data_IF_761882593791
#
_entry.id   IF_761882593791
#
_cell.length_a   1.000
_cell.length_b   1.000
_cell.length_c   1.000
_cell.angle_alpha   90.00
_cell.angle_beta   90.00
_cell.angle_gamma   90.00
#
_symmetry.space_group_name_H-M   'P 1'
#
loop_
_entity.id
_entity.type
_entity.pdbx_description
1 polymer ?
#
# COMPACT_ATOMS: atom_id res chain seq x y z
N UNK A 1 5.16 -65.91 -44.35
CA UNK A 1 4.72 -66.75 -45.21
C UNK A 1 3.52 -66.06 -45.84
N UNK A 2 3.55 -66.10 -47.02
CA UNK A 2 2.07 -65.78 -47.64
C UNK A 2 1.85 -64.08 -47.98
N UNK A 3 2.21 -63.57 -48.87
CA UNK A 3 1.52 -62.46 -49.19
C UNK A 3 0.01 -62.75 -49.88
N UNK A 4 -0.41 -61.64 -50.39
CA UNK A 4 -1.30 -61.22 -51.07
C UNK A 4 -1.55 -59.62 -51.40
N UNK A 5 -1.05 -59.24 -52.59
CA UNK A 5 -1.36 -58.21 -53.13
C UNK A 5 -2.49 -58.36 -54.61
N UNK A 6 -3.09 -57.14 -53.94
CA UNK A 6 -4.23 -56.76 -55.75
C UNK A 6 -4.02 -55.29 -55.33
N UNK A 7 -3.75 -54.22 -55.97
CA UNK A 7 -4.04 -53.63 -57.48
C UNK A 7 -5.58 -53.09 -57.45
N UNK A 8 -5.76 -51.60 -57.69
CA UNK A 8 -5.26 -50.45 -58.59
C UNK A 8 -5.99 -49.33 -58.74
N UNK A 9 -5.48 -48.19 -58.56
CA UNK A 9 -5.54 -46.66 -59.40
C UNK A 9 -7.03 -46.40 -59.25
N UNK A 10 -7.32 -45.09 -59.50
CA UNK A 10 -7.42 -44.19 -60.23
C UNK A 10 -7.29 -42.41 -60.01
N UNK A 11 -6.42 -41.59 -60.30
CA UNK A 11 -6.48 -40.19 -60.25
C UNK A 11 -7.28 -39.40 -60.74
N UNK A 12 -7.98 -38.70 -59.55
CA UNK A 12 -8.98 -37.45 -60.15
C UNK A 12 -8.77 -36.09 -59.23
N UNK A 13 -7.74 -35.24 -59.93
CA UNK A 13 -7.83 -34.03 -59.32
C UNK A 13 -8.85 -33.19 -60.07
N UNK A 14 -10.02 -32.16 -58.88
CA UNK A 14 -10.89 -31.55 -59.26
C UNK A 14 -11.03 -30.11 -58.54
N UNK A 15 -10.04 -29.57 -58.71
CA UNK A 15 -10.24 -27.75 -58.44
C UNK A 15 -11.48 -27.56 -58.89
N UNK A 16 -12.82 -27.07 -57.64
CA UNK A 16 -13.86 -26.18 -57.78
C UNK A 16 -13.54 -25.30 -56.74
N UNK A 17 -13.89 -23.97 -56.76
CA UNK A 17 -13.54 -22.62 -55.71
C UNK A 17 -15.14 -22.86 -55.65
N UNK A 18 -15.37 -22.18 -54.19
CA UNK A 18 -16.34 -21.54 -54.06
C UNK A 18 -15.83 -20.93 -52.09
N UNK A 19 -15.92 -19.47 -52.26
CA UNK A 19 -15.83 -17.94 -51.28
C UNK A 19 -15.81 -18.55 -49.95
N UNK A 20 -14.59 -18.14 -49.26
CA UNK A 20 -14.73 -18.39 -47.91
C UNK A 20 -14.67 -16.76 -47.53
N UNK A 21 -15.85 -16.24 -46.99
CA UNK A 21 -16.10 -14.84 -46.61
C UNK A 21 -15.54 -14.36 -45.15
N UNK A 22 -14.21 -13.25 -45.42
CA UNK A 22 -13.63 -12.67 -45.18
C UNK A 22 -14.47 -12.16 -43.67
N UNK A 23 -14.72 -12.90 -42.50
CA UNK A 23 -15.74 -12.37 -41.26
C UNK A 23 -15.23 -13.00 -40.16
N UNK A 24 -13.97 -13.72 -39.94
CA UNK A 24 -13.73 -14.04 -38.41
C UNK A 24 -12.43 -13.55 -38.18
N UNK A 25 -11.68 -12.73 -39.73
CA UNK A 25 -10.68 -11.45 -39.23
C UNK A 25 -10.75 -9.81 -38.83
N UNK A 26 -12.37 -9.52 -38.21
CA UNK A 26 -12.89 -8.42 -38.30
C UNK A 26 -13.66 -8.68 -36.69
N UNK A 27 -13.61 -9.95 -35.77
CA UNK A 27 -14.18 -9.74 -34.64
C UNK A 27 -13.44 -10.11 -33.53
N UNK A 28 -12.00 -9.89 -33.68
CA UNK A 28 -10.76 -10.00 -32.77
C UNK A 28 -10.18 -8.44 -32.68
N UNK A 29 -11.04 -7.42 -33.35
CA UNK A 29 -10.41 -6.27 -32.86
C UNK A 29 -11.33 -4.83 -32.25
N UNK A 30 -12.65 -5.69 -31.92
CA UNK A 30 -13.47 -4.80 -30.97
C UNK A 30 -13.73 -4.83 -29.94
N UNK A 31 -12.96 -5.37 -29.10
CA UNK A 31 -13.08 -5.72 -27.63
C UNK A 31 -10.99 -4.79 -27.24
N UNK A 32 -10.90 -3.74 -27.44
CA UNK A 32 -10.27 -2.98 -27.45
C UNK A 32 -10.82 -1.66 -26.98
N UNK A 33 -12.20 -1.66 -26.39
CA UNK A 33 -12.53 -0.06 -25.92
C UNK A 33 -11.40 0.39 -25.03
N UNK A 34 -10.66 1.66 -26.14
CA UNK A 34 -9.81 2.50 -25.35
C UNK A 34 -10.99 2.97 -24.36
N UNK A 35 -11.13 2.67 -23.11
CA UNK A 35 -11.09 3.24 -21.97
C UNK A 35 -9.92 4.01 -21.97
N UNK A 36 -10.22 5.63 -22.16
CA UNK A 36 -9.30 6.75 -21.79
C UNK A 36 -9.16 6.46 -20.38
N UNK A 37 -8.27 6.48 -19.62
CA UNK A 37 -8.07 6.52 -18.28
C UNK A 37 -8.91 7.65 -17.89
N UNK A 38 -9.97 6.74 -17.13
CA UNK A 38 -11.31 8.01 -16.53
C UNK A 38 -10.19 8.67 -15.40
N UNK A 39 -9.89 9.70 -15.54
CA UNK A 39 -9.42 10.84 -14.16
C UNK A 39 -9.82 10.21 -12.75
N UNK A 40 -8.78 10.11 -12.04
CA UNK A 40 -8.97 9.04 -11.12
C UNK A 40 -10.30 10.10 -9.99
N UNK A 41 -11.21 9.85 -9.20
CA UNK A 41 -12.35 10.22 -8.91
C UNK A 41 -11.62 11.48 -7.88
N UNK A 42 -10.97 10.71 -6.88
CA UNK A 42 -10.18 11.82 -5.96
C UNK A 42 -9.09 13.31 -6.72
N UNK A 43 -8.73 13.01 -8.07
CA UNK A 43 -8.78 14.12 -9.26
C UNK A 43 -9.51 14.74 -9.87
N UNK A 44 -10.97 14.44 -9.78
CA UNK A 44 -12.36 14.93 -11.04
C UNK A 44 -12.64 16.33 -10.01
N UNK A 45 -12.18 17.26 -10.53
CA UNK A 45 -12.82 18.76 -10.10
C UNK A 45 -14.61 18.58 -9.95
N UNK A 46 -15.38 17.99 -10.77
CA UNK A 46 -16.61 17.36 -11.05
C UNK A 46 -17.10 16.62 -10.49
N UNK A 47 -16.50 15.57 -9.54
CA UNK A 47 -16.95 14.76 -8.65
C UNK A 47 -17.62 15.45 -7.48
N UNK A 48 -18.40 15.94 -7.58
CA UNK A 48 -19.14 16.66 -6.48
C UNK A 48 -19.95 15.74 -5.13
N UNK A 49 -19.61 14.72 -5.37
CA UNK A 49 -20.25 13.43 -4.54
C UNK A 49 -18.96 12.23 -3.95
N UNK A 50 -18.08 12.97 -3.48
CA UNK A 50 -17.22 12.44 -2.65
C UNK A 50 -17.37 12.96 -1.33
N UNK A 51 -18.40 12.60 -0.58
CA UNK A 51 -18.87 12.51 1.00
C UNK A 51 -18.45 13.84 1.86
N UNK A 52 -19.67 14.58 2.08
CA UNK A 52 -19.60 16.10 2.73
C UNK A 52 -19.13 16.14 3.90
N UNK A 53 -18.17 15.01 4.36
CA UNK A 53 -17.90 15.35 5.74
C UNK A 53 -16.56 15.54 5.96
N UNK A 54 -15.35 15.37 5.50
CA UNK A 54 -14.20 16.01 5.05
C UNK A 54 -13.83 17.83 4.94
N UNK A 55 -14.90 18.34 5.28
CA UNK A 55 -14.57 19.99 4.55
C UNK A 55 -13.50 20.86 5.36
N UNK A 56 -12.48 20.11 6.22
CA UNK A 56 -11.73 20.58 7.20
C UNK A 56 -10.60 20.39 7.42
N UNK A 57 -9.76 19.81 6.55
CA UNK A 57 -8.35 18.58 6.54
C UNK A 57 -7.90 18.92 4.92
N UNK A 58 -7.27 19.16 4.19
CA UNK A 58 -6.90 18.84 2.78
C UNK A 58 -6.81 17.30 3.02
N UNK A 59 -7.59 16.86 2.10
CA UNK A 59 -7.60 15.13 1.71
C UNK A 59 -6.24 14.50 1.24
N UNK A 60 -6.03 13.47 2.22
CA UNK A 60 -4.67 12.92 1.78
C UNK A 60 -4.75 12.17 0.59
N UNK A 61 -4.78 12.85 -0.32
CA UNK A 61 -4.67 12.77 -1.96
C UNK A 61 -4.16 11.21 -1.91
N UNK A 62 -2.77 10.71 -1.36
CA UNK A 62 -1.95 9.46 -1.35
C UNK A 62 -3.17 8.92 -1.02
N UNK A 63 -3.74 8.53 0.22
CA UNK A 63 -4.98 7.31 0.65
C UNK A 63 -5.96 7.43 -0.08
N UNK A 64 -6.71 8.61 -0.42
CA UNK A 64 -7.60 8.51 -1.65
C UNK A 64 -7.56 8.06 -3.11
N UNK A 65 -6.29 8.06 -3.49
CA UNK A 65 -5.75 7.15 -5.12
C UNK A 65 -5.71 6.11 -4.27
N UNK A 66 -4.84 5.45 -3.53
CA UNK A 66 -4.60 4.31 -3.26
C UNK A 66 -5.91 3.51 -2.63
N UNK A 67 -6.65 4.10 -2.08
CA UNK A 67 -8.13 3.08 -1.32
C UNK A 67 -8.99 3.26 -3.17
N UNK A 68 -8.83 4.05 -4.37
CA UNK A 68 -9.77 3.95 -5.17
C UNK A 68 -8.47 2.52 -6.03
N UNK A 69 -7.63 2.64 -6.03
CA UNK A 69 -6.53 1.33 -6.69
C UNK A 69 -7.02 -0.31 -6.10
N UNK A 70 -7.24 0.10 -4.41
CA UNK A 70 -7.64 -1.15 -3.57
C UNK A 70 -9.44 -1.54 -4.24
N UNK A 71 -9.71 -0.81 -4.34
CA UNK A 71 -10.93 -1.08 -4.47
C UNK A 71 -11.60 -1.56 -6.11
N UNK A 72 -10.60 -1.33 -6.83
CA UNK A 72 -10.17 -2.25 -8.53
C UNK A 72 -8.76 -3.39 -8.23
N UNK A 73 -8.25 -3.71 -7.34
CA UNK A 73 -6.82 -4.52 -7.69
C UNK A 73 -7.48 -6.00 -6.29
N UNK A 74 -7.63 -6.88 -6.69
CA UNK A 74 -8.16 -7.60 -5.68
C UNK A 74 -7.03 -8.27 -4.74
N UNK A 75 -5.30 -8.25 -5.24
CA UNK A 75 -4.54 -8.40 -4.42
C UNK A 75 -3.59 -7.65 -3.38
N UNK A 76 -4.06 -6.33 -4.00
CA UNK A 76 -3.94 -4.94 -2.83
C UNK A 76 -5.26 -5.29 -1.41
N UNK A 77 -6.61 -5.54 -2.36
CA UNK A 77 -7.16 -5.70 -1.25
C UNK A 77 -7.32 -6.75 -0.37
N UNK A 78 -6.77 -8.18 -0.39
CA UNK A 78 -5.97 -9.29 -0.08
C UNK A 78 -5.10 -8.58 0.97
N UNK A 79 -4.14 -7.63 0.78
CA UNK A 79 -3.14 -7.41 1.56
C UNK A 79 -3.66 -6.49 2.73
N UNK A 80 -4.68 -5.88 2.29
CA UNK A 80 -5.77 -4.60 3.55
C UNK A 80 -6.30 -5.42 4.11
N UNK A 81 -6.83 -6.27 3.97
CA UNK A 81 -7.65 -7.70 4.71
C UNK A 81 -6.49 -8.35 5.41
N UNK A 82 -5.24 -8.85 4.96
CA UNK A 82 -4.36 -9.21 6.12
C UNK A 82 -3.86 -8.18 7.01
N UNK A 83 -3.15 -7.00 6.56
CA UNK A 83 -3.51 -6.15 7.43
C UNK A 83 -3.92 -6.02 8.55
N UNK A 84 -5.34 -5.65 8.31
CA UNK A 84 -6.30 -5.42 8.99
C UNK A 84 -5.98 -6.73 10.27
N UNK A 85 -6.38 -7.94 9.68
CA UNK A 85 -6.64 -9.27 10.39
C UNK A 85 -5.39 -8.94 11.52
N UNK A 86 -4.12 -8.98 11.08
CA UNK A 86 -2.92 -8.83 11.99
C UNK A 86 -2.80 -8.06 12.79
N UNK A 87 -3.45 -6.62 12.63
CA UNK A 87 -3.45 -5.42 13.48
C UNK A 87 -4.47 -5.79 14.48
N UNK A 88 -5.54 -6.62 14.62
CA UNK A 88 -6.78 -7.07 15.26
C UNK A 88 -6.29 -8.05 16.26
N UNK A 89 -5.32 -9.09 15.63
CA UNK A 89 -5.44 -10.25 16.65
C UNK A 89 -3.40 -9.78 17.29
N UNK A 90 -3.19 -8.78 16.96
CA UNK A 90 -2.15 -8.43 17.80
C UNK A 90 -2.29 -8.01 19.36
N UNK A 91 -3.63 -7.40 19.94
CA UNK A 91 -3.49 -7.62 21.06
C UNK A 91 -3.49 -9.18 22.13
N UNK A 92 -4.44 -9.62 21.47
CA UNK A 92 -4.95 -10.99 22.11
C UNK A 92 -3.77 -11.74 21.76
N UNK A 93 -2.64 -11.62 20.96
CA UNK A 93 -1.05 -12.53 20.63
C UNK A 93 -0.33 -12.63 21.70
N UNK A 94 -0.27 -11.23 22.56
CA UNK A 94 1.30 -10.34 23.24
C UNK A 94 0.86 -10.28 24.56
N UNK A 95 -1.07 -10.43 24.95
CA UNK A 95 -1.97 -9.85 26.11
C UNK A 95 -1.41 -10.41 27.28
N UNK A 96 -1.32 -12.11 27.04
CA UNK A 96 -1.09 -12.70 28.00
C UNK A 96 0.40 -12.89 28.18
N UNK A 97 1.25 -12.86 27.89
CA UNK A 97 2.33 -12.75 28.57
C UNK A 97 2.84 -11.35 29.09
N UNK A 98 2.21 -10.26 28.32
CA UNK A 98 2.74 -8.75 28.67
C UNK A 98 1.96 -8.94 30.23
N UNK A 99 0.79 -9.66 30.68
CA UNK A 99 0.27 -9.44 31.58
C UNK A 99 0.64 -9.82 32.87
N UNK A 100 1.73 -11.13 32.48
CA UNK A 100 2.66 -11.98 33.01
C UNK A 100 3.94 -11.49 33.65
N UNK A 101 4.29 -10.44 32.51
CA UNK A 101 5.37 -10.02 32.69
C UNK A 101 5.16 -8.69 33.84
N UNK A 102 4.18 -7.80 33.56
CA UNK A 102 4.02 -6.72 34.21
C UNK A 102 4.33 -6.96 35.54
N UNK A 103 2.97 -8.13 36.21
CA UNK A 103 3.07 -8.63 37.37
C UNK A 103 4.19 -8.97 37.86
N UNK A 104 5.23 -9.62 37.27
CA UNK A 104 6.73 -10.08 37.68
C UNK A 104 7.30 -8.58 38.15
N UNK A 105 7.48 -8.09 37.00
CA UNK A 105 8.05 -6.58 37.24
C UNK A 105 7.57 -5.59 38.36
N UNK A 106 6.19 -5.51 38.66
CA UNK A 106 5.92 -4.93 39.99
C UNK A 106 6.46 -5.67 41.01
N UNK A 107 6.01 -7.22 40.79
CA UNK A 107 6.82 -7.46 42.27
C UNK A 107 8.29 -7.53 42.49
N UNK A 108 9.03 -7.42 41.29
CA UNK A 108 10.73 -7.67 41.74
C UNK A 108 10.80 -5.71 42.15
N UNK A 109 10.38 -4.82 41.52
CA UNK A 109 9.98 -3.47 41.98
C UNK A 109 9.87 -3.53 43.14
N UNK A 110 8.71 -3.62 43.96
CA UNK A 110 7.91 -3.53 45.20
C UNK A 110 9.10 -4.54 46.46
N UNK A 111 9.57 -5.78 45.86
CA UNK A 111 10.29 -6.40 46.62
C UNK A 111 11.66 -5.72 46.99
N UNK A 112 12.17 -5.06 45.89
CA UNK A 112 13.66 -4.40 46.12
C UNK A 112 13.22 -3.01 47.49
N UNK A 113 11.79 -2.49 47.07
CA UNK A 113 11.36 -1.44 48.08
C UNK A 113 11.47 -1.76 49.37
N UNK A 114 10.91 -3.17 49.87
CA UNK A 114 11.20 -3.74 50.73
C UNK A 114 12.15 -4.02 51.59
N UNK A 115 13.07 -4.43 50.75
CA UNK A 115 14.54 -4.97 50.79
C UNK A 115 15.48 -3.58 51.72
N UNK A 116 14.96 -2.36 50.71
CA UNK A 116 15.65 -1.05 51.34
C UNK A 116 15.26 -0.56 52.43
N UNK A 117 14.16 -1.22 53.22
CA UNK A 117 13.32 -0.94 54.27
C UNK A 117 14.34 -1.56 55.27
N UNK A 118 14.82 -2.60 55.08
CA UNK A 118 15.38 -3.30 56.08
C UNK A 118 16.53 -2.56 56.99
N UNK A 119 16.51 -2.66 58.16
CA UNK A 119 17.41 -1.55 58.92
C UNK A 119 18.84 -2.20 59.30
N UNK A 120 18.73 -3.34 59.17
CA UNK A 120 20.47 -4.57 59.33
C UNK A 120 21.14 -4.58 58.29
N UNK A 121 21.91 -3.41 58.15
CA UNK A 121 22.57 -3.87 56.74
C UNK A 121 23.46 -4.94 56.14
N UNK A 122 23.94 -5.86 57.08
CA UNK A 122 23.98 -7.04 56.40
C UNK A 122 23.15 -7.74 56.36
N UNK A 123 22.19 -8.06 56.70
CA UNK A 123 20.78 -8.93 56.18
C UNK A 123 19.88 -7.95 55.02
N UNK A 124 20.03 -6.91 55.03
CA UNK A 124 19.81 -5.93 53.99
C UNK A 124 20.28 -6.70 52.53
N UNK A 125 21.89 -6.81 52.46
CA UNK A 125 22.83 -6.84 51.39
C UNK A 125 22.36 -7.93 51.22
N UNK A 126 22.17 -9.11 52.05
CA UNK A 126 21.92 -10.74 51.56
C UNK A 126 21.03 -11.28 51.19
N UNK A 127 19.87 -10.37 51.72
CA UNK A 127 18.29 -10.18 50.59
C UNK A 127 18.58 -9.61 49.33
N UNK A 128 19.40 -7.94 49.09
CA UNK A 128 19.87 -7.86 47.93
C UNK A 128 19.81 -8.64 46.58
N UNK A 129 20.89 -9.80 47.29
CA UNK A 129 21.86 -10.45 46.55
C UNK A 129 20.51 -11.86 46.23
N UNK A 130 19.94 -12.35 46.82
CA UNK A 130 18.71 -13.41 46.77
C UNK A 130 17.88 -12.89 45.65
N UNK A 131 17.51 -11.42 45.71
CA UNK A 131 16.12 -10.81 45.06
C UNK A 131 16.81 -11.18 43.62
N UNK A 132 18.11 -10.31 43.58
CA UNK A 132 18.61 -10.05 42.43
C UNK A 132 19.06 -11.70 41.62
N UNK A 133 19.18 -12.65 42.16
CA UNK A 133 19.71 -13.92 41.92
C UNK A 133 18.18 -14.55 41.54
N UNK A 134 17.17 -14.36 42.22
CA UNK A 134 15.50 -14.26 41.23
C UNK A 134 15.56 -14.22 40.52
N UNK A 135 15.65 -12.32 40.08
CA UNK A 135 14.89 -12.06 39.08
C UNK A 135 16.14 -12.15 37.98
N UNK A 136 17.22 -12.54 37.54
CA UNK A 136 18.35 -13.27 36.71
C UNK A 136 17.40 -14.57 36.15
N UNK A 137 17.04 -15.54 37.24
CA UNK A 137 16.43 -16.43 37.12
C UNK A 137 15.22 -16.59 36.25
N UNK A 138 14.69 -15.28 36.84
CA UNK A 138 12.91 -15.07 35.80
C UNK A 138 13.49 -14.62 34.54
N UNK A 139 14.33 -13.52 33.91
CA UNK A 139 15.05 -13.21 32.99
C UNK A 139 15.47 -14.42 32.78
N UNK A 140 15.82 -15.40 32.17
CA UNK A 140 16.20 -16.53 31.83
C UNK A 140 14.97 -17.23 31.13
N UNK A 141 14.17 -17.15 32.14
CA UNK A 141 12.91 -17.87 31.76
C UNK A 141 12.19 -17.45 30.64
N UNK A 142 12.33 -16.18 30.72
CA UNK A 142 11.39 -15.35 29.81
C UNK A 142 12.38 -14.39 28.35
N UNK A 143 13.61 -14.75 28.25
CA UNK A 143 14.49 -14.62 27.63
C UNK A 143 13.95 -14.92 25.80
N UNK A 144 13.76 -15.98 25.94
CA UNK A 144 12.90 -16.34 24.62
C UNK A 144 11.52 -15.68 24.09
N UNK A 145 10.66 -15.36 24.98
CA UNK A 145 9.70 -14.76 25.03
C UNK A 145 9.78 -13.14 24.65
N UNK A 146 10.92 -12.29 25.96
CA UNK A 146 11.06 -11.45 25.19
C UNK A 146 11.67 -10.94 23.62
N UNK A 147 12.77 -11.96 23.12
CA UNK A 147 13.09 -12.14 22.02
C UNK A 147 11.85 -12.04 20.61
N UNK A 148 11.03 -12.79 21.12
CA UNK A 148 9.78 -12.48 19.89
C UNK A 148 9.20 -11.66 19.79
N UNK A 149 8.69 -11.13 21.34
CA UNK A 149 7.74 -9.33 21.03
C UNK A 149 8.62 -8.29 20.67
N UNK A 150 10.20 -8.61 20.75
CA UNK A 150 11.29 -7.57 19.36
C UNK A 150 11.27 -7.58 18.45
N UNK A 151 10.86 -9.04 17.75
CA UNK A 151 10.50 -9.41 16.34
C UNK A 151 8.81 -9.29 15.82
N UNK A 152 7.91 -9.42 16.69
CA UNK A 152 7.08 -8.23 16.37
C UNK A 152 6.83 -7.28 16.22
N UNK A 153 7.59 -6.78 16.86
CA UNK A 153 8.05 -5.24 16.76
C UNK A 153 8.19 -4.36 15.55
N UNK A 154 9.47 -4.98 15.63
CA UNK A 154 10.46 -4.90 14.40
C UNK A 154 9.73 -5.08 13.12
N UNK A 155 8.67 -6.46 12.45
CA UNK A 155 7.92 -6.99 11.95
C UNK A 155 7.05 -5.97 11.68
N UNK A 156 6.13 -5.43 12.49
CA UNK A 156 5.07 -4.51 12.92
C UNK A 156 5.64 -2.95 12.27
N UNK A 157 7.32 -2.70 12.76
CA UNK A 157 7.63 -1.47 12.17
C UNK A 157 7.66 -1.53 10.79
N UNK A 158 8.16 -2.53 10.21
CA UNK A 158 8.44 -3.21 8.65
C UNK A 158 7.35 -2.91 7.92
N UNK A 159 6.37 -3.66 8.20
CA UNK A 159 4.97 -3.94 7.41
C UNK A 159 4.66 -2.39 7.43
N UNK A 160 4.82 -1.60 8.29
CA UNK A 160 3.75 -0.01 8.34
C UNK A 160 4.74 0.60 7.28
N UNK A 161 5.81 0.57 7.05
CA UNK A 161 7.05 1.36 6.82
C UNK A 161 6.87 1.00 4.93
N UNK A 162 6.97 -0.76 4.31
CA UNK A 162 6.86 -0.93 3.38
C UNK A 162 5.23 -0.58 2.47
N UNK A 163 4.00 -0.76 3.55
CA UNK A 163 2.65 -0.81 3.40
C UNK A 163 2.75 1.19 3.15
N UNK A 164 3.37 1.48 3.61
CA UNK A 164 3.55 3.45 3.17
C UNK A 164 4.46 3.65 1.71
N UNK A 165 5.57 3.34 1.76
CA UNK A 165 5.91 2.71 0.33
C UNK A 165 4.98 2.50 -0.86
N UNK A 166 4.27 1.30 -0.39
CA UNK A 166 3.76 0.73 -1.58
C UNK A 166 2.29 1.83 -2.40
N UNK A 167 2.03 2.53 -1.13
CA UNK A 167 0.78 3.65 -1.14
C UNK A 167 1.18 4.71 -2.16
N UNK A 168 2.88 5.14 -1.89
CA UNK A 168 3.49 6.15 -2.66
C UNK A 168 3.78 5.54 -4.10
N UNK A 169 4.45 4.87 -4.05
CA UNK A 169 4.86 3.99 -5.35
C UNK A 169 3.25 3.69 -6.33
N UNK A 170 2.35 3.65 -5.84
CA UNK A 170 1.37 2.67 -6.77
C UNK A 170 0.56 4.16 -6.80
N UNK A 171 0.00 5.33 -5.93
CA UNK A 171 -0.29 6.54 -6.82
C UNK A 171 0.40 7.60 -7.21
N UNK A 172 1.71 7.60 -7.23
CA UNK A 172 3.01 8.15 -8.06
C UNK A 172 2.78 7.62 -9.20
N UNK A 173 2.26 6.53 -9.63
CA UNK A 173 2.15 6.29 -11.37
C UNK A 173 0.99 6.87 -11.65
N UNK A 174 -0.37 6.99 -10.82
CA UNK A 174 -1.33 7.34 -11.13
C UNK A 174 -1.09 8.68 -11.45
N UNK A 175 -0.31 9.40 -10.13
CA UNK A 175 -0.94 11.22 -10.80
C UNK A 175 0.00 11.46 -11.77
N UNK A 176 1.54 10.73 -12.15
CA UNK A 176 2.28 11.20 -13.30
C UNK A 176 0.98 11.32 -14.49
N UNK A 177 0.55 9.57 -14.38
CA UNK A 177 -0.63 9.39 -15.57
C UNK A 177 -1.58 10.68 -15.96
N UNK A 178 -1.76 11.29 -14.50
CA UNK A 178 -3.33 12.62 -14.47
C UNK A 178 -2.56 13.67 -14.95
N UNK A 179 -0.97 13.43 -14.62
CA UNK A 179 -0.36 14.83 -14.93
C UNK A 179 -0.24 15.11 -16.76
N UNK A 180 0.18 13.57 -17.26
CA UNK A 180 0.87 13.57 -18.44
C UNK A 180 -0.57 13.95 -19.58
N UNK A 181 -1.52 13.34 -19.15
CA UNK A 181 -2.84 13.30 -19.71
C UNK A 181 -3.95 14.53 -19.39
N UNK A 182 -3.84 15.30 -18.54
CA UNK A 182 -4.44 16.27 -18.05
C UNK A 182 -3.79 17.62 -17.90
N UNK A 183 -2.90 17.95 -18.22
CA UNK A 183 -1.65 18.75 -18.37
C UNK A 183 -2.66 20.31 -19.05
N UNK A 184 -2.93 21.22 -18.81
CA UNK A 184 -3.42 22.43 -20.03
C UNK A 184 -3.02 22.81 -20.55
N UNK A 185 -3.14 23.23 -21.75
CA UNK A 185 -2.23 23.96 -22.79
C UNK A 185 -1.26 25.47 -22.03
N UNK A 186 -0.74 25.40 -22.11
CA UNK A 186 0.02 26.68 -22.01
C UNK A 186 -0.60 27.42 -22.98
N UNK A 187 -1.18 27.58 -24.04
CA UNK A 187 -1.27 28.86 -25.20
C UNK A 187 -2.43 29.98 -24.60
N UNK A 188 -3.08 29.69 -23.38
CA UNK A 188 -4.39 31.15 -22.95
C UNK A 188 -2.89 31.62 -22.05
N UNK A 189 -2.05 30.93 -21.12
CA UNK A 189 -1.20 31.86 -20.29
C UNK A 189 -0.25 32.55 -21.34
N UNK A 190 -0.01 31.65 -22.62
CA UNK A 190 0.97 32.79 -23.74
C UNK A 190 -0.22 34.51 -24.17
N UNK A 191 -1.23 34.03 -24.06
CA UNK A 191 -1.91 34.85 -24.54
C UNK A 191 -2.30 35.76 -23.88
N UNK A 192 -2.35 35.73 -22.50
CA UNK A 192 -2.41 36.70 -21.46
C UNK A 192 -1.18 37.83 -21.25
N UNK A 193 -0.11 36.79 -21.37
CA UNK A 193 1.29 37.61 -21.36
C UNK A 193 1.14 38.24 -22.45
N UNK A 194 0.62 38.10 -23.85
CA UNK A 194 1.10 38.86 -25.26
C UNK A 194 0.12 40.12 -25.16
N UNK A 195 -1.26 40.11 -24.53
CA UNK A 195 -2.18 41.24 -24.15
C UNK A 195 -1.53 42.23 -22.87
N UNK A 196 -0.84 41.66 -22.21
CA UNK A 196 -0.03 42.21 -21.01
C UNK A 196 0.54 43.58 -21.60
N UNK A 197 1.94 42.65 -22.48
CA UNK A 197 3.19 43.61 -23.24
C UNK A 197 2.20 44.52 -24.08
N UNK A 198 0.93 44.23 -24.75
CA UNK A 198 0.47 45.27 -25.68
C UNK A 198 -0.22 46.40 -24.89
N UNK A 199 -0.69 46.38 -23.53
CA UNK A 199 -1.51 47.23 -22.47
C UNK A 199 0.29 48.24 -22.22
N UNK A 200 0.90 47.15 -21.63
CA UNK A 200 2.44 48.12 -20.93
C UNK A 200 2.77 48.71 -22.40
N UNK A 201 3.25 48.53 -23.39
CA UNK A 201 3.52 49.00 -24.54
C UNK A 201 2.34 51.00 -24.20
N UNK A 202 1.57 50.61 -24.97
CA UNK A 202 0.65 51.50 -24.92
C UNK A 202 0.43 52.65 -23.65
N UNK A 203 0.94 52.21 -22.16
CA UNK A 203 0.89 52.65 -21.26
C UNK A 203 1.82 54.03 -21.34
N UNK A 204 3.45 53.17 -21.62
CA UNK A 204 4.16 53.34 -21.84
C UNK A 204 4.66 55.21 -23.02
N UNK A 205 4.24 54.61 -24.21
CA UNK A 205 3.40 55.77 -25.42
C UNK A 205 3.13 56.58 -24.69
N UNK A 206 1.94 56.59 -23.61
CA UNK A 206 1.01 57.70 -23.21
C UNK A 206 1.88 58.51 -22.43
N UNK A 207 2.90 57.72 -21.29
CA UNK A 207 3.30 58.85 -20.31
C UNK A 207 4.63 59.27 -20.89
N UNK A 208 4.96 58.86 -22.43
CA UNK A 208 6.90 59.40 -22.66
C UNK A 208 6.18 60.82 -23.58
N UNK A 209 4.97 60.85 -23.69
CA UNK A 209 4.40 62.36 -24.46
C UNK A 209 4.12 63.33 -23.65
#
# INVERSE_FOLDING_TARGET
MRTAIILSTFLALTIASCDIPARRAQQQQQQQQHQQPATPKALDDNSAAYDITSKGRGEDLVESLYDEQVSKNPDLKLLEDKLKALQAGRHDSVEAFNRFNDKNEIYYNVAGQHVEGIKDSVLRDKIKVLVAGSLKKYQGLTAGHNELLKAIEAKNLTLADLHTVLKVVRTLQVMETYQQDNLPSAKPLKGYIYSQNEALKLVDTLVKK
#
